data_IF_731246967653
#
_entry.id   IF_731246967653
#
_cell.length_a   1.000
_cell.length_b   1.000
_cell.length_c   1.000
_cell.angle_alpha   90.00
_cell.angle_beta   90.00
_cell.angle_gamma   90.00
#
_symmetry.space_group_name_H-M   'P 1'
#
loop_
_entity.id
_entity.type
_entity.pdbx_description
1 polymer ?
#
# COMPACT_ATOMS: atom_id res chain seq x y z
N UNK A 1 -7.88 2.76 19.13
CA UNK A 1 -8.99 2.46 17.92
C UNK A 1 -10.12 1.77 18.61
N UNK A 2 -11.13 2.34 17.45
CA UNK A 2 -12.11 1.24 17.24
C UNK A 2 -11.58 -0.63 17.08
N UNK A 3 -11.77 -1.53 17.50
CA UNK A 3 -11.26 -2.53 17.25
C UNK A 3 -11.58 -3.21 15.80
N UNK A 4 -12.48 -2.43 14.77
CA UNK A 4 -13.16 -3.07 13.62
C UNK A 4 -12.15 -2.39 12.67
N UNK A 5 -11.27 -1.16 13.14
CA UNK A 5 -10.12 -0.62 11.94
C UNK A 5 -8.49 -1.08 11.91
N UNK A 6 -8.41 -1.60 12.89
CA UNK A 6 -7.58 -2.70 13.28
C UNK A 6 -7.70 -3.43 12.28
N UNK A 7 -8.36 -4.35 12.30
CA UNK A 7 -8.71 -5.42 11.46
C UNK A 7 -8.46 -5.34 10.61
N UNK A 8 -8.77 -4.05 9.96
CA UNK A 8 -9.21 -3.70 8.42
C UNK A 8 -7.72 -2.82 7.77
N UNK A 9 -7.04 -2.49 8.65
CA UNK A 9 -5.72 -2.18 8.74
C UNK A 9 -4.71 -3.12 8.32
N UNK A 10 -4.77 -4.39 9.23
CA UNK A 10 -4.01 -5.52 9.47
C UNK A 10 -4.29 -6.66 7.73
N UNK A 11 -5.59 -6.41 7.61
CA UNK A 11 -6.06 -7.24 6.38
C UNK A 11 -5.58 -6.38 5.06
N UNK A 12 -5.55 -4.89 5.44
CA UNK A 12 -5.01 -4.09 3.62
C UNK A 12 -3.08 -4.77 3.59
N UNK A 13 -2.52 -4.66 4.73
CA UNK A 13 -1.33 -4.75 5.12
C UNK A 13 -0.86 -6.41 4.98
N UNK A 14 -1.66 -7.29 5.23
CA UNK A 14 -1.68 -8.71 4.88
C UNK A 14 -2.00 -9.25 3.35
N UNK A 15 -2.61 -8.27 2.75
CA UNK A 15 -2.88 -7.94 1.42
C UNK A 15 -1.90 -8.12 0.42
N UNK A 16 -1.40 -6.59 1.13
CA UNK A 16 -0.31 -6.29 0.30
C UNK A 16 1.10 -7.22 0.57
N UNK A 17 1.24 -7.68 1.51
CA UNK A 17 2.00 -8.46 1.69
C UNK A 17 2.12 -10.21 0.81
N UNK A 18 1.13 -10.22 0.70
CA UNK A 18 0.77 -11.60 0.06
C UNK A 18 0.44 -11.15 -1.25
N UNK A 19 -0.01 -10.17 -1.94
CA UNK A 19 0.21 -9.46 -3.54
C UNK A 19 1.90 -9.26 -3.64
N UNK A 20 2.44 -8.59 -2.85
CA UNK A 20 4.04 -8.40 -3.50
C UNK A 20 4.48 -9.64 -3.24
N UNK A 21 4.51 -10.63 -2.23
CA UNK A 21 5.08 -12.09 -2.92
C UNK A 21 4.76 -12.56 -3.87
N UNK A 22 3.43 -12.56 -4.54
CA UNK A 22 3.30 -12.95 -5.95
C UNK A 22 4.10 -12.21 -6.59
N UNK A 23 4.05 -10.91 -7.09
CA UNK A 23 4.82 -10.25 -7.71
C UNK A 23 5.80 -10.36 -7.66
N UNK A 24 6.74 -10.44 -6.98
CA UNK A 24 8.14 -10.42 -6.08
C UNK A 24 8.90 -12.07 -7.17
N UNK A 25 7.79 -13.07 -7.02
CA UNK A 25 8.41 -14.66 -8.06
C UNK A 25 7.68 -14.12 -9.23
N UNK A 26 6.88 -13.04 -9.39
CA UNK A 26 6.58 -13.21 -10.92
C UNK A 26 7.67 -12.30 -11.45
N UNK A 27 8.30 -11.53 -11.05
CA UNK A 27 9.19 -10.26 -11.39
C UNK A 27 10.36 -11.47 -11.41
N UNK A 28 10.81 -11.82 -10.96
CA UNK A 28 12.07 -12.91 -10.73
C UNK A 28 12.09 -13.89 -11.39
N UNK A 29 11.01 -14.50 -11.93
CA UNK A 29 10.86 -15.87 -13.11
C UNK A 29 11.24 -15.35 -14.30
N UNK A 30 10.75 -13.90 -14.59
CA UNK A 30 10.68 -13.31 -15.55
C UNK A 30 11.37 -13.32 -16.81
N UNK A 31 12.58 -13.32 -16.25
CA UNK A 31 13.94 -13.16 -17.12
C UNK A 31 13.86 -14.61 -17.48
N UNK A 32 13.80 -15.24 -16.82
CA UNK A 32 14.47 -17.00 -17.11
C UNK A 32 13.17 -17.52 -17.58
N UNK A 33 11.50 -17.71 -17.42
CA UNK A 33 11.05 -17.76 -17.90
C UNK A 33 10.41 -18.93 -16.99
N UNK A 34 11.04 -19.15 -16.08
CA UNK A 34 11.04 -20.43 -15.01
C UNK A 34 10.31 -19.74 -13.50
N UNK A 35 9.22 -20.09 -13.36
CA UNK A 35 8.24 -19.63 -12.17
C UNK A 35 8.70 -19.87 -10.91
N UNK A 36 9.90 -20.41 -9.91
CA UNK A 36 9.88 -20.80 -8.76
C UNK A 36 9.08 -20.32 -7.99
N UNK A 37 8.05 -21.09 -7.68
CA UNK A 37 6.80 -20.98 -6.33
C UNK A 37 7.58 -21.78 -5.32
N UNK A 38 8.18 -22.11 -5.50
CA UNK A 38 9.02 -22.49 -3.98
C UNK A 38 9.89 -21.47 -3.31
N UNK A 39 9.83 -19.92 -4.17
CA UNK A 39 10.25 -18.56 -3.30
C UNK A 39 9.25 -18.12 -2.94
N UNK A 40 7.82 -18.35 -3.12
CA UNK A 40 6.47 -17.75 -2.41
C UNK A 40 6.79 -17.88 -0.79
N UNK A 41 6.92 -19.35 -0.25
CA UNK A 41 6.84 -19.82 0.84
C UNK A 41 8.23 -18.70 1.77
N UNK A 42 8.98 -18.96 1.27
CA UNK A 42 10.36 -17.87 2.49
C UNK A 42 10.27 -16.50 1.63
N UNK A 43 9.71 -15.86 0.67
CA UNK A 43 9.67 -14.39 0.57
C UNK A 43 8.66 -14.11 1.72
N UNK A 44 7.32 -14.67 1.90
CA UNK A 44 6.02 -14.85 2.70
C UNK A 44 6.40 -15.09 4.07
N UNK A 45 7.05 -15.85 4.14
CA UNK A 45 7.39 -15.91 5.62
C UNK A 45 8.39 -14.92 6.26
N UNK A 46 9.61 -14.53 5.24
CA UNK A 46 9.88 -13.42 5.79
C UNK A 46 9.73 -11.69 6.00
N UNK A 47 8.12 -11.51 4.78
CA UNK A 47 7.53 -10.41 5.33
C UNK A 47 6.68 -10.80 6.31
N UNK A 48 5.61 -11.71 6.70
CA UNK A 48 5.36 -11.99 7.88
C UNK A 48 6.22 -12.04 9.22
N UNK A 49 7.66 -12.72 9.14
CA UNK A 49 8.27 -12.48 10.22
C UNK A 49 8.79 -11.33 10.25
N UNK A 50 8.87 -10.72 9.80
CA UNK A 50 9.55 -9.08 9.74
C UNK A 50 8.57 -8.18 10.63
N UNK A 51 7.20 -8.52 9.80
CA UNK A 51 6.04 -7.52 10.76
C UNK A 51 5.71 -8.01 11.92
N UNK A 52 5.33 -9.17 12.36
CA UNK A 52 5.76 -9.76 13.73
C UNK A 52 6.60 -9.17 14.65
N UNK A 53 7.74 -9.30 14.03
CA UNK A 53 9.07 -8.81 14.96
C UNK A 53 8.69 -7.13 15.46
N UNK A 54 7.93 -6.54 14.57
CA UNK A 54 8.07 -5.21 14.89
C UNK A 54 6.44 -4.79 15.77
N UNK A 55 5.44 -5.96 15.70
CA UNK A 55 3.95 -6.08 16.82
C UNK A 55 4.61 -6.15 18.08
N UNK A 56 5.80 -7.46 17.70
CA UNK A 56 6.37 -7.88 19.34
C UNK A 56 7.33 -6.69 20.23
N UNK A 57 8.00 -6.11 19.27
CA UNK A 57 8.72 -4.84 19.70
C UNK A 57 7.38 -3.64 20.53
N UNK A 58 6.40 -3.36 19.62
CA UNK A 58 5.40 -2.31 19.46
C UNK A 58 4.61 -2.33 21.03
N UNK A 59 4.51 -3.64 21.36
CA UNK A 59 3.53 -4.59 22.18
C UNK A 59 4.77 -4.23 23.84
N UNK A 60 5.91 -4.32 23.57
CA UNK A 60 7.18 -4.89 24.73
C UNK A 60 7.14 -2.95 24.93
N UNK A 61 7.30 -2.22 23.92
CA UNK A 61 7.36 -0.67 24.18
C UNK A 61 6.47 -0.32 25.01
N UNK A 62 4.95 -0.35 24.32
CA UNK A 62 3.87 -0.47 25.55
C UNK A 62 3.96 -0.78 26.77
N UNK A 63 4.66 -2.03 27.07
CA UNK A 63 4.46 -2.45 28.08
C UNK A 63 5.25 -1.98 29.46
N UNK A 64 6.25 -0.93 28.78
CA UNK A 64 7.68 -0.80 29.19
C UNK A 64 7.47 1.03 29.72
N UNK A 65 6.62 1.43 28.77
CA UNK A 65 6.50 3.20 29.01
C UNK A 65 5.28 3.72 29.36
N UNK A 66 4.29 2.79 29.47
CA UNK A 66 2.96 3.46 29.86
C UNK A 66 2.14 3.99 28.76
N UNK A 67 0.85 4.49 28.83
CA UNK A 67 -0.05 5.26 27.69
C UNK A 67 0.33 6.95 27.32
N UNK A 68 1.82 7.02 27.04
CA UNK A 68 1.88 8.27 26.46
C UNK A 68 2.04 7.91 25.15
N UNK A 69 1.12 9.39 25.14
CA UNK A 69 0.12 9.61 22.94
C UNK A 69 1.86 9.60 22.20
N UNK A 70 1.43 8.74 21.54
CA UNK A 70 2.31 8.07 20.02
C UNK A 70 2.71 9.61 19.27
N UNK A 71 2.05 9.96 19.11
CA UNK A 71 1.58 11.44 18.30
C UNK A 71 1.33 12.92 18.92
N UNK A 72 1.95 13.78 18.90
CA UNK A 72 1.97 15.36 19.04
C UNK A 72 0.65 15.91 18.40
N UNK A 73 -0.02 16.95 18.54
CA UNK A 73 -0.98 17.56 17.62
C UNK A 73 -0.25 18.22 16.46
N UNK A 74 1.00 18.34 16.29
CA UNK A 74 1.40 19.18 15.68
C UNK A 74 1.94 17.60 14.75
N UNK A 75 2.18 16.68 14.77
CA UNK A 75 2.67 15.85 14.03
C UNK A 75 0.93 15.02 12.96
N UNK A 76 0.36 15.46 13.74
CA UNK A 76 -1.25 14.70 12.59
C UNK A 76 -1.43 15.71 11.86
N UNK A 77 -1.22 17.16 12.33
CA UNK A 77 -1.61 18.27 11.05
C UNK A 77 -0.19 17.58 10.03
N UNK A 78 0.42 18.10 10.25
CA UNK A 78 1.78 17.20 9.29
C UNK A 78 1.37 16.42 8.26
N UNK A 79 1.02 15.04 9.07
CA UNK A 79 0.68 13.78 8.37
C UNK A 79 -0.93 14.07 7.47
N UNK A 80 -1.36 15.04 8.22
CA UNK A 80 -2.92 15.18 7.04
C UNK A 80 -2.41 16.34 5.70
N UNK A 81 -0.99 17.19 5.30
CA UNK A 81 -0.82 17.92 4.73
C UNK A 81 0.01 17.10 3.87
N UNK A 82 0.94 16.19 4.59
CA UNK A 82 1.41 15.22 3.27
C UNK A 82 0.57 14.15 2.49
N UNK A 83 -0.24 13.66 3.23
CA UNK A 83 -1.26 12.87 2.73
C UNK A 83 -2.13 13.86 1.50
N UNK A 84 -2.56 14.66 1.80
CA UNK A 84 -3.53 15.67 0.58
C UNK A 84 -2.26 16.13 -0.26
N UNK A 85 -1.25 16.03 -0.24
CA UNK A 85 -0.18 16.62 -0.93
C UNK A 85 0.15 15.29 -2.07
N UNK A 86 0.23 14.17 -1.07
CA UNK A 86 0.39 12.44 -2.20
C UNK A 86 -0.49 12.85 -3.33
N UNK A 87 -2.06 12.75 -2.13
CA UNK A 87 -3.68 12.74 -3.10
C UNK A 87 -3.42 13.42 -4.17
N UNK A 88 -2.92 14.61 -4.72
CA UNK A 88 -2.80 15.42 -5.45
C UNK A 88 -1.89 14.96 -6.29
N UNK A 89 -1.00 15.06 -5.93
CA UNK A 89 0.60 14.28 -6.95
C UNK A 89 0.08 13.11 -7.60
N UNK A 90 -0.82 12.25 -6.95
CA UNK A 90 -1.22 10.99 -7.50
C UNK A 90 -2.15 10.75 -8.72
N UNK A 91 -3.46 11.64 -8.53
CA UNK A 91 -4.71 12.75 -9.44
C UNK A 91 -4.11 13.09 -10.34
N UNK A 92 -3.04 14.16 -9.82
CA UNK A 92 -2.93 15.13 -11.32
C UNK A 92 -1.38 14.04 -12.25
N UNK A 93 -0.77 13.18 -11.50
CA UNK A 93 0.42 12.48 -12.28
C UNK A 93 -0.44 11.81 -13.10
N UNK A 94 -1.50 10.69 -12.39
CA UNK A 94 -2.22 9.83 -12.91
C UNK A 94 -3.35 10.36 -14.29
N UNK A 95 -3.16 11.35 -14.03
CA UNK A 95 -4.05 12.21 -15.37
C UNK A 95 -3.09 12.94 -16.21
N UNK A 96 -1.86 13.03 -16.19
CA UNK A 96 -0.68 13.55 -16.60
C UNK A 96 -0.42 12.60 -17.83
N UNK A 97 -0.30 10.81 -17.08
CA UNK A 97 0.70 10.22 -17.75
C UNK A 97 -0.71 9.64 -18.70
N UNK A 98 -1.89 10.21 -18.76
CA UNK A 98 -2.76 9.92 -20.09
C UNK A 98 -2.73 10.51 -21.37
N UNK A 99 -2.22 12.17 -20.75
CA UNK A 99 -2.49 13.63 -21.64
C UNK A 99 -1.12 12.70 -22.50
N UNK A 100 0.07 12.13 -22.15
CA UNK A 100 1.39 12.05 -22.20
C UNK A 100 1.42 10.97 -23.06
N UNK A 101 0.33 9.81 -22.71
CA UNK A 101 -0.07 8.64 -23.91
C UNK A 101 -0.35 9.14 -25.01
N UNK A 102 -1.29 9.82 -24.75
CA UNK A 102 -2.41 10.47 -25.96
C UNK A 102 -1.13 11.15 -26.91
N UNK A 103 -0.39 12.28 -26.54
CA UNK A 103 0.83 13.27 -27.06
C UNK A 103 1.64 12.00 -27.96
N UNK A 104 1.62 10.79 -27.06
CA UNK A 104 3.32 9.70 -27.50
C UNK A 104 2.31 9.27 -29.10
N UNK A 105 1.45 9.29 -29.46
CA UNK A 105 0.13 9.03 -30.36
C UNK A 105 -0.43 7.39 -30.03
N UNK A 106 -0.56 7.29 -28.48
CA UNK A 106 -0.73 6.01 -28.44
C UNK A 106 -2.49 5.63 -28.83
N UNK A 107 -2.83 5.30 -30.05
CA UNK A 107 -4.09 5.19 -30.36
C UNK A 107 -5.32 4.75 -30.04
N UNK A 108 -4.69 3.60 -29.15
CA UNK A 108 -5.51 2.26 -28.40
C UNK A 108 -4.75 1.84 -27.14
N UNK A 109 -5.62 2.16 -26.08
CA UNK A 109 -5.64 1.80 -25.03
C UNK A 109 -6.56 0.14 -24.77
N UNK A 110 -6.03 -1.24 -24.72
CA UNK A 110 -6.93 -1.70 -23.95
C UNK A 110 -8.09 -1.24 -22.71
N UNK A 111 -9.21 -1.68 -23.25
CA UNK A 111 -10.35 -0.96 -22.45
C UNK A 111 -10.11 -1.87 -21.18
N UNK A 112 -9.95 -2.86 -21.54
CA UNK A 112 -9.58 -3.79 -19.89
C UNK A 112 -8.91 -3.26 -18.98
N UNK A 113 -7.37 -3.46 -19.10
CA UNK A 113 -6.32 -2.73 -18.75
C UNK A 113 -6.84 -1.18 -18.08
N UNK A 114 -7.12 0.26 -18.86
CA UNK A 114 -7.74 0.87 -18.35
C UNK A 114 -8.59 0.48 -17.25
N UNK A 115 -9.10 -0.04 -17.24
CA UNK A 115 -10.75 0.03 -16.04
C UNK A 115 -9.99 -0.90 -14.76
N UNK A 116 -8.92 -1.45 -15.08
CA UNK A 116 -8.35 -1.94 -13.86
C UNK A 116 -7.66 -1.43 -13.23
N UNK A 117 -6.76 -0.54 -13.64
CA UNK A 117 -6.00 0.49 -13.71
C UNK A 117 -7.10 1.27 -12.76
N UNK A 118 -7.87 1.89 -13.57
CA UNK A 118 -8.45 3.19 -13.02
C UNK A 118 -9.42 2.06 -11.34
N UNK A 119 -9.68 0.98 -11.63
CA UNK A 119 -10.10 0.38 -10.34
C UNK A 119 -9.67 0.43 -9.40
N UNK A 120 -8.22 -0.22 -9.27
CA UNK A 120 -6.68 0.05 -8.45
C UNK A 120 -6.89 1.29 -7.83
N UNK A 121 -6.92 2.36 -8.90
CA UNK A 121 -6.59 3.80 -8.37
C UNK A 121 -7.59 4.56 -7.27
N UNK A 122 -8.93 4.27 -7.63
CA UNK A 122 -10.13 4.36 -6.90
C UNK A 122 -9.59 3.68 -5.58
N UNK A 123 -9.53 2.44 -5.69
CA UNK A 123 -9.58 2.01 -4.06
C UNK A 123 -8.61 2.48 -3.48
N UNK A 124 -7.15 2.63 -4.32
CA UNK A 124 -6.17 3.44 -3.31
C UNK A 124 -6.89 5.03 -2.73
N UNK A 125 -7.29 5.18 -3.73
CA UNK A 125 -7.68 6.87 -3.48
C UNK A 125 -8.74 7.07 -1.90
N UNK A 126 -10.02 6.00 -2.10
CA UNK A 126 -11.42 5.35 -0.68
C UNK A 126 -10.40 4.61 0.39
N UNK A 127 -9.51 4.16 0.38
CA UNK A 127 -8.74 4.07 1.33
C UNK A 127 -7.93 4.92 2.31
N UNK A 128 -6.98 5.62 1.18
CA UNK A 128 -6.10 6.60 1.70
C UNK A 128 -7.63 7.34 2.43
N UNK A 129 -8.07 7.75 1.93
CA UNK A 129 -9.43 8.80 2.32
C UNK A 129 -10.45 8.40 3.42
N UNK A 130 -10.34 7.28 3.59
CA UNK A 130 -11.16 6.60 4.85
C UNK A 130 -10.00 6.29 6.10
N UNK A 131 -8.56 6.67 5.69
CA UNK A 131 -7.59 6.46 6.63
C UNK A 131 -7.53 8.26 6.93
N UNK A 132 -7.58 9.03 6.42
CA UNK A 132 -7.31 10.45 6.48
C UNK A 132 -8.19 11.24 7.51
N UNK A 133 -9.59 10.67 7.18
CA UNK A 133 -10.82 11.01 7.80
C UNK A 133 -10.91 10.43 9.42
N UNK A 134 -9.98 9.52 10.09
CA UNK A 134 -9.54 8.94 11.20
C UNK A 134 -8.48 9.07 12.16
N UNK A 135 -7.79 10.16 11.39
CA UNK A 135 -6.56 10.84 12.02
C UNK A 135 -7.10 11.90 12.55
#
# INVERSE_FOLDING_TARGET
MKKGYEILLYGIISGCIIGGSFLGVYISGKEEGIFDWGLFLPMLAGALGGFSVFLLYAWWRQKRIGNVPDMDERTTVMMKNYFSTVLYFVLFGTGAILLILFALGVETIEIGILIIYMMILFMLIGIGTFIIKKI
#
